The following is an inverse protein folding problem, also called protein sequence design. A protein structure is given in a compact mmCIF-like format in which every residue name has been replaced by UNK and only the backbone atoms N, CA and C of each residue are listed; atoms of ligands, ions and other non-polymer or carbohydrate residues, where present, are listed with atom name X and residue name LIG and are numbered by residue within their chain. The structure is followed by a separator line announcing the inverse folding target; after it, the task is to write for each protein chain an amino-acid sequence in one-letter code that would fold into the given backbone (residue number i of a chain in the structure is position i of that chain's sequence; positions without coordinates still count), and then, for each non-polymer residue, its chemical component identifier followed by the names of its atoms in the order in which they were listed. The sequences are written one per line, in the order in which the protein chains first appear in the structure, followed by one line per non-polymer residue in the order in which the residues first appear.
data_IF_701774616549
#
_entry.id   IF_701774616549
#
_cell.length_a   1.000
_cell.length_b   1.000
_cell.length_c   1.000
_cell.angle_alpha   90.00
_cell.angle_beta   90.00
_cell.angle_gamma   90.00
#
_symmetry.space_group_name_H-M   'P 1'
#
loop_
_entity.id
_entity.type
_entity.pdbx_description
1 polymer ?
#
# COMPACT_ATOMS: atom_id res chain seq x y z
N UNK A 1 -3.11 -16.94 -4.45
CA UNK A 1 -4.23 -17.29 -3.10
C UNK A 1 -5.25 -16.33 -3.40
N UNK A 2 -6.33 -16.45 -3.90
CA UNK A 2 -7.64 -15.38 -3.72
C UNK A 2 -7.83 -15.05 -2.04
N UNK A 3 -8.00 -14.25 -1.96
CA UNK A 3 -8.49 -13.45 -0.70
C UNK A 3 -10.20 -13.87 -0.64
N UNK A 4 -10.41 -14.42 0.51
CA UNK A 4 -11.36 -14.75 0.87
C UNK A 4 -12.08 -13.86 1.64
N UNK A 5 -13.49 -13.28 1.26
CA UNK A 5 -14.37 -12.15 1.95
C UNK A 5 -14.62 -13.31 3.52
N UNK A 6 -14.55 -11.77 4.12
CA UNK A 6 -14.55 -12.22 5.88
C UNK A 6 -13.39 -12.96 6.68
N UNK A 7 -12.52 -13.42 5.86
CA UNK A 7 -11.18 -14.27 6.53
C UNK A 7 -10.60 -12.99 7.15
N UNK A 8 -10.40 -12.62 8.24
CA UNK A 8 -9.18 -12.08 9.11
C UNK A 8 -7.92 -12.91 9.08
N UNK A 9 -7.39 -12.55 7.93
CA UNK A 9 -5.91 -12.75 7.86
C UNK A 9 -4.51 -12.52 9.04
N UNK A 10 -5.11 -10.95 8.79
CA UNK A 10 -4.19 -10.68 10.43
C UNK A 10 -4.40 -11.19 12.14
N UNK A 11 -6.06 -11.84 12.09
CA UNK A 11 -6.23 -12.43 13.29
C UNK A 11 -4.63 -14.01 13.14
N UNK A 12 -4.94 -14.42 11.62
CA UNK A 12 -4.10 -15.84 11.69
C UNK A 12 -2.85 -15.79 11.88
N UNK A 13 -2.11 -14.48 11.26
CA UNK A 13 -0.80 -14.18 11.73
C UNK A 13 -0.26 -13.86 13.39
N UNK A 14 -1.27 -13.11 13.47
CA UNK A 14 -1.32 -12.81 14.73
C UNK A 14 -1.05 -13.90 16.03
N UNK A 15 -2.07 -15.00 15.24
CA UNK A 15 -2.40 -16.38 16.35
C UNK A 15 -1.11 -16.92 16.20
N UNK A 16 -0.40 -17.13 14.87
CA UNK A 16 0.51 -18.02 14.72
C UNK A 16 1.81 -17.46 15.56
N UNK A 17 2.35 -15.92 15.28
CA UNK A 17 3.13 -15.37 16.20
C UNK A 17 2.91 -15.50 17.90
N UNK A 18 1.92 -15.43 18.55
CA UNK A 18 1.65 -15.95 19.35
C UNK A 18 1.83 -16.85 20.40
N UNK A 19 1.62 -18.10 19.20
CA UNK A 19 1.82 -19.44 19.77
C UNK A 19 3.48 -19.84 19.10
N UNK A 20 3.91 -18.62 18.87
CA UNK A 20 4.98 -19.28 18.23
C UNK A 20 6.13 -18.20 18.53
N UNK A 21 6.37 -17.84 19.66
CA UNK A 21 6.90 -16.22 20.47
C UNK A 21 7.59 -16.54 20.21
N UNK A 22 8.56 -17.61 20.50
CA UNK A 22 9.95 -17.95 20.24
C UNK A 22 11.12 -17.73 19.01
N UNK A 23 10.17 -18.32 17.55
CA UNK A 23 10.34 -17.66 16.52
C UNK A 23 10.47 -16.43 15.72
N UNK A 24 10.27 -15.42 16.59
CA UNK A 24 9.89 -14.05 16.25
C UNK A 24 10.50 -12.96 16.49
N UNK A 25 11.38 -12.01 16.50
CA UNK A 25 11.70 -10.74 17.09
C UNK A 25 10.82 -10.25 17.74
N UNK A 26 11.14 -9.13 19.19
CA UNK A 26 10.75 -8.83 20.00
C UNK A 26 9.87 -7.59 19.07
N UNK A 27 10.20 -6.80 17.83
CA UNK A 27 9.43 -5.90 17.37
C UNK A 27 8.22 -6.71 16.91
N UNK A 28 8.29 -7.66 15.99
CA UNK A 28 6.95 -8.22 15.44
C UNK A 28 6.28 -8.63 16.39
N UNK A 29 6.75 -9.29 17.83
CA UNK A 29 5.85 -9.56 18.99
C UNK A 29 5.02 -8.41 19.24
N UNK A 30 5.92 -7.02 19.66
CA UNK A 30 5.18 -6.33 20.14
C UNK A 30 3.86 -5.88 19.45
N UNK A 31 4.11 -5.78 17.71
CA UNK A 31 3.18 -5.23 16.93
C UNK A 31 2.16 -6.01 17.09
N UNK A 32 2.02 -7.36 16.54
CA UNK A 32 0.35 -8.00 17.17
C UNK A 32 0.09 -8.22 18.79
N UNK A 33 1.31 -7.64 19.50
CA UNK A 33 0.43 -7.24 21.01
C UNK A 33 -0.25 -6.26 21.08
N UNK A 34 0.37 -5.18 20.81
CA UNK A 34 -0.51 -4.07 19.80
C UNK A 34 -1.59 -3.72 18.83
N UNK A 35 -2.01 -5.02 17.95
CA UNK A 35 -2.92 -5.25 16.89
C UNK A 35 -3.74 -5.50 18.06
N UNK A 36 -3.06 -6.77 19.08
CA UNK A 36 -4.59 -7.69 20.05
C UNK A 36 -4.81 -6.76 20.81
N UNK A 37 -4.11 -5.82 21.55
CA UNK A 37 -4.53 -4.83 22.54
C UNK A 37 -5.48 -3.68 21.51
N UNK A 38 -5.43 -3.40 20.37
CA UNK A 38 -6.72 -2.59 19.98
C UNK A 38 -7.72 -3.74 19.63
N UNK A 39 -7.49 -4.42 19.78
CA UNK A 39 -9.17 -5.15 19.17
C UNK A 39 -9.80 -4.97 20.40
N UNK A 40 -9.39 -4.75 21.62
CA UNK A 40 -10.46 -4.72 22.72
C UNK A 40 -10.64 -3.16 22.69
N UNK A 41 -10.25 -2.63 22.32
CA UNK A 41 -10.72 -0.69 22.83
C UNK A 41 -11.77 -0.39 21.60
N UNK A 42 -12.82 -0.13 22.52
CA UNK A 42 -14.23 0.65 22.31
C UNK A 42 -14.54 2.05 21.43
N UNK A 43 -13.10 2.31 21.05
CA UNK A 43 -13.11 4.41 20.49
C UNK A 43 -12.89 3.53 18.88
N UNK A 44 -12.10 2.10 18.84
CA UNK A 44 -11.60 2.17 17.50
C UNK A 44 -12.21 0.51 17.05
N UNK A 45 -12.48 0.19 15.50
CA UNK A 45 -12.67 -1.29 15.17
C UNK A 45 -11.87 -1.50 14.13
N UNK A 46 -12.13 -3.06 14.09
CA UNK A 46 -11.13 -3.49 12.75
C UNK A 46 -12.21 -3.76 11.88
N UNK A 47 -12.12 -3.43 10.42
CA UNK A 47 -12.93 -3.52 9.25
C UNK A 47 -12.13 -4.16 8.94
N UNK A 48 -12.60 -5.61 8.67
CA UNK A 48 -12.00 -7.13 7.76
C UNK A 48 -12.55 -6.52 6.27
N UNK A 49 -13.39 -6.14 6.19
CA UNK A 49 -14.11 -6.13 4.35
C UNK A 49 -12.86 -4.83 3.96
N UNK A 50 -13.03 -3.79 4.61
CA UNK A 50 -11.64 -2.63 4.07
C UNK A 50 -9.88 -3.35 4.09
N UNK A 51 -9.68 -4.18 4.80
CA UNK A 51 -8.54 -4.93 5.10
C UNK A 51 -8.33 -5.63 3.68
N UNK A 52 -9.36 -6.39 3.66
CA UNK A 52 -9.17 -7.30 2.59
C UNK A 52 -9.32 -6.82 1.10
N UNK A 53 -10.19 -5.63 0.28
CA UNK A 53 -9.96 -5.13 -0.40
C UNK A 53 -8.83 -4.55 -0.73
N UNK A 54 -7.86 -3.99 0.57
CA UNK A 54 -6.08 -3.55 -0.19
C UNK A 54 -5.49 -5.35 -0.32
N UNK A 55 -5.76 -6.25 0.30
CA UNK A 55 -5.09 -7.33 -0.10
C UNK A 55 -5.28 -7.91 -1.14
N UNK A 56 -6.44 -7.68 -1.95
CA UNK A 56 -7.17 -8.58 -2.96
C UNK A 56 -7.03 -7.37 -3.89
N UNK A 57 -6.40 -6.40 -3.55
CA UNK A 57 -6.33 -5.13 -4.93
C UNK A 57 -5.02 -5.64 -5.02
N UNK A 58 -3.92 -5.96 -4.23
CA UNK A 58 -2.55 -5.98 -4.61
C UNK A 58 -2.22 -7.37 -4.71
N UNK A 59 -2.66 -8.11 -4.67
CA UNK A 59 -2.54 -9.39 -5.47
C UNK A 59 -3.44 -9.86 -7.21
N UNK A 60 -4.15 -8.83 -7.06
CA UNK A 60 -4.72 -8.35 -8.42
C UNK A 60 -4.27 -7.53 -9.44
N UNK A 61 -3.21 -6.56 -9.09
CA UNK A 61 -2.83 -5.92 -9.97
C UNK A 61 -1.63 -5.53 -9.80
N UNK A 62 -0.49 -6.08 -8.26
CA UNK A 62 1.04 -5.89 -8.24
C UNK A 62 1.05 -7.33 -8.69
N UNK A 63 2.05 -7.16 -9.48
CA UNK A 63 3.14 -8.10 -10.71
C UNK A 63 4.66 -8.14 -9.78
N UNK A 64 5.29 -9.07 -10.22
CA UNK A 64 6.76 -9.71 -9.88
C UNK A 64 7.36 -9.05 -11.32
N UNK A 65 8.52 -8.10 -11.40
CA UNK A 65 8.60 -7.36 -11.87
C UNK A 65 10.16 -7.94 -12.20
N UNK A 66 10.69 -8.65 -11.52
CA UNK A 66 12.24 -9.00 -11.73
C UNK A 66 12.26 -10.63 -11.56
N UNK A 67 13.27 -11.07 -11.57
CA UNK A 67 13.18 -13.37 -11.74
C UNK A 67 12.51 -13.78 -11.84
N UNK A 68 12.47 -15.16 -11.48
CA UNK A 68 11.52 -16.16 -11.70
C UNK A 68 10.19 -16.21 -12.40
N UNK A 69 9.70 -15.56 -11.21
CA UNK A 69 8.23 -14.66 -11.03
C UNK A 69 7.85 -13.73 -12.13
N UNK A 70 8.67 -13.65 -12.25
CA UNK A 70 8.22 -12.20 -13.15
C UNK A 70 7.48 -12.26 -14.42
N UNK A 71 6.47 -11.14 -14.47
CA UNK A 71 5.22 -11.19 -15.17
C UNK A 71 3.86 -11.65 -14.20
N UNK A 72 3.98 -12.38 -13.45
CA UNK A 72 2.83 -13.69 -12.41
C UNK A 72 2.40 -12.29 -11.28
N UNK A 73 1.23 -12.87 -11.02
CA UNK A 73 0.61 -11.72 -9.76
C UNK A 73 1.50 -12.25 -8.63
N UNK A 74 1.29 -11.57 -8.14
CA UNK A 74 2.42 -11.58 -6.32
C UNK A 74 1.04 -12.14 -5.73
N UNK A 75 2.09 -13.33 -4.48
CA UNK A 75 0.79 -13.71 -4.17
C UNK A 75 1.60 -13.08 -2.56
N UNK A 76 0.83 -12.89 -1.76
CA UNK A 76 0.90 -12.10 -0.47
C UNK A 76 1.23 -13.31 1.04
N UNK A 77 2.38 -12.85 1.49
CA UNK A 77 3.03 -13.81 2.56
C UNK A 77 1.81 -12.98 4.04
N UNK A 78 1.74 -13.66 4.79
CA UNK A 78 0.52 -13.65 5.98
C UNK A 78 1.06 -12.66 6.71
N UNK A 79 2.53 -12.38 6.64
CA UNK A 79 3.06 -10.98 7.28
C UNK A 79 3.21 -9.90 6.73
N UNK A 80 3.03 -10.06 5.14
CA UNK A 80 2.62 -8.79 4.20
C UNK A 80 1.51 -8.16 4.52
N UNK A 81 0.35 -9.71 4.06
CA UNK A 81 -0.54 -9.11 4.11
C UNK A 81 -1.47 -8.96 5.87
N UNK A 82 -0.42 -8.90 7.09
CA UNK A 82 -0.57 -7.76 8.50
C UNK A 82 -0.49 -7.18 8.25
N UNK A 83 0.78 -6.57 7.36
CA UNK A 83 0.94 -5.26 7.60
C UNK A 83 0.16 -4.19 6.86
N UNK A 84 -0.15 -4.99 5.93
CA UNK A 84 -1.23 -3.98 5.27
C UNK A 84 -3.12 -3.87 5.62
N UNK A 85 -3.40 -5.22 6.59
CA UNK A 85 -4.48 -4.90 7.09
C UNK A 85 -4.06 -4.02 8.26
N UNK A 86 -2.71 -3.96 8.79
CA UNK A 86 -3.24 -2.63 9.90
C UNK A 86 -3.04 -1.83 9.52
N UNK A 87 -2.36 -1.14 8.16
CA UNK A 87 -2.58 0.04 7.44
C UNK A 87 -3.92 0.24 7.28
N UNK A 88 -5.06 -0.54 6.62
CA UNK A 88 -6.05 -0.16 5.90
C UNK A 88 -7.26 -0.72 6.89
N UNK A 89 -7.46 -1.46 7.87
CA UNK A 89 -8.40 -1.98 8.51
C UNK A 89 -8.45 -1.14 9.85
N UNK A 90 -7.94 -0.73 10.35
CA UNK A 90 -8.56 -0.11 11.38
C UNK A 90 -8.99 1.35 11.54
N UNK A 91 -10.18 1.42 11.71
CA UNK A 91 -10.96 2.72 12.09
C UNK A 91 -11.81 3.05 13.07
N UNK A 92 -12.27 4.74 13.28
CA UNK A 92 -12.71 5.36 14.13
C UNK A 92 -13.85 6.01 13.85
N UNK A 93 -14.27 6.68 14.56
CA UNK A 93 -15.28 8.22 14.24
C UNK A 93 -14.52 9.24 14.79
N UNK A 94 -14.10 10.16 13.47
CA UNK A 94 -14.33 11.62 14.21
C UNK A 94 -15.06 12.47 14.68
N UNK A 95 -14.48 13.97 15.52
CA UNK A 95 -15.02 14.40 16.23
C UNK A 95 -16.43 14.85 14.94
N UNK A 96 -16.31 14.62 14.26
CA UNK A 96 -17.68 14.77 13.08
C UNK A 96 -18.70 13.86 12.67
N UNK A 97 -17.86 12.91 13.76
CA UNK A 97 -19.18 11.32 13.25
C UNK A 97 -18.79 10.59 11.84
N UNK A 98 -17.58 11.23 11.14
CA UNK A 98 -17.18 10.99 9.61
C UNK A 98 -16.01 9.47 10.51
N UNK A 99 -16.23 8.29 9.77
CA UNK A 99 -15.52 6.79 9.79
C UNK A 99 -14.37 7.48 9.08
N UNK A 100 -13.05 7.13 9.72
CA UNK A 100 -11.99 7.39 9.26
C UNK A 100 -10.62 6.67 9.42
N UNK A 101 -9.65 6.29 9.14
CA UNK A 101 -8.89 5.12 9.43
C UNK A 101 -7.74 6.02 10.53
N UNK A 102 -7.70 4.95 11.76
CA UNK A 102 -6.99 5.32 12.68
C UNK A 102 -5.40 5.15 12.47
N UNK A 103 -5.48 4.52 11.63
CA UNK A 103 -3.38 4.70 10.87
C UNK A 103 -3.39 5.34 10.16
N UNK A 104 -2.59 6.79 9.89
CA UNK A 104 -2.26 7.52 8.97
C UNK A 104 -1.09 7.52 8.35
N UNK A 105 0.16 6.96 9.36
CA UNK A 105 1.67 6.73 9.12
C UNK A 105 1.86 5.44 9.45
N UNK A 106 2.48 4.71 8.64
CA UNK A 106 2.89 3.41 8.95
C UNK A 106 4.60 3.47 8.64
N UNK A 107 5.10 2.78 9.38
CA UNK A 107 6.77 2.37 9.70
C UNK A 107 7.11 1.04 9.34
N UNK A 108 7.57 0.48 8.17
CA UNK A 108 7.69 -0.83 7.73
C UNK A 108 9.44 -1.22 7.67
N UNK A 109 10.25 -1.66 8.45
CA UNK A 109 11.50 -2.41 8.46
C UNK A 109 11.24 -3.41 7.78
N UNK A 110 12.40 -3.73 6.27
CA UNK A 110 12.23 -5.22 5.73
C UNK A 110 13.20 -4.83 5.32
N UNK A 111 14.12 -6.54 5.53
CA UNK A 111 15.48 -6.74 5.16
C UNK A 111 15.59 -6.80 3.53
N UNK A 112 16.55 -6.52 3.04
CA UNK A 112 17.22 -6.51 1.80
C UNK A 112 16.76 -7.91 1.42
N UNK A 113 15.62 -7.85 -0.48
CA UNK A 113 15.37 -8.84 -1.12
C UNK A 113 13.72 -9.47 -0.15
N UNK A 114 13.45 -8.85 0.87
CA UNK A 114 11.89 -9.82 1.27
C UNK A 114 10.76 -8.50 0.75
N UNK A 115 10.76 -8.41 -0.42
CA UNK A 115 9.46 -8.13 -0.97
C UNK A 115 9.46 -6.69 -0.56
N UNK A 116 10.13 -5.77 0.34
CA UNK A 116 10.55 -3.94 0.53
C UNK A 116 9.20 -3.52 -0.49
N UNK A 117 9.32 -3.26 -1.50
CA UNK A 117 9.56 -2.49 -3.03
C UNK A 117 8.04 -2.79 -3.27
N UNK A 118 7.70 -4.01 -3.29
CA UNK A 118 6.06 -4.63 -3.31
C UNK A 118 5.53 -4.15 -2.71
N UNK A 119 5.67 -3.93 -1.18
CA UNK A 119 4.93 -3.77 -0.17
C UNK A 119 4.72 -1.57 -0.60
N UNK A 120 5.83 -1.02 -0.61
CA UNK A 120 5.66 -0.19 -1.36
C UNK A 120 4.60 0.27 -2.79
N UNK A 121 4.78 -0.56 -3.68
CA UNK A 121 4.20 -0.37 -4.83
C UNK A 121 2.33 -0.66 -4.42
N UNK A 122 2.13 -1.54 -3.31
CA UNK A 122 0.86 -2.11 -3.49
C UNK A 122 0.26 -0.75 -2.50
N UNK A 123 1.10 -0.05 -1.61
CA UNK A 123 0.32 0.70 -1.05
C UNK A 123 0.08 2.10 -2.02
N UNK A 124 0.87 2.32 -3.14
CA UNK A 124 0.91 3.31 -3.99
C UNK A 124 -0.74 3.25 -4.31
N UNK A 125 -0.55 1.99 -5.41
CA UNK A 125 -1.30 1.65 -5.96
C UNK A 125 -2.66 1.70 -5.48
N UNK A 126 -2.74 1.14 -4.73
CA UNK A 126 -4.27 1.20 -3.95
C UNK A 126 -4.57 2.52 -3.21
N UNK A 127 -3.51 3.40 -3.06
CA UNK A 127 -4.39 4.60 -2.62
C UNK A 127 -4.53 5.59 -3.82
N UNK A 128 -4.23 5.36 -4.94
CA UNK A 128 -4.45 5.92 -6.25
C UNK A 128 -5.35 5.18 -7.34
N UNK A 129 -6.34 4.00 -7.31
CA UNK A 129 -7.27 3.36 -7.72
C UNK A 129 -7.89 2.79 -6.76
N UNK A 130 -7.35 2.04 -5.47
CA UNK A 130 -8.59 1.31 -4.71
C UNK A 130 -9.39 1.91 -3.41
N UNK A 131 -8.65 3.01 -3.25
CA UNK A 131 -9.03 3.32 -1.71
C UNK A 131 -10.37 4.64 -2.19
N UNK A 132 -10.43 4.71 -3.10
CA UNK A 132 -11.67 5.91 -3.66
C UNK A 132 -11.22 7.49 -3.27
N UNK A 133 -10.12 7.81 -2.81
CA UNK A 133 -10.01 9.28 -2.79
C UNK A 133 -9.90 9.88 -4.41
N UNK A 134 -10.48 11.12 -3.94
CA UNK A 134 -10.89 12.10 -5.04
C UNK A 134 -9.74 12.91 -5.33
N UNK A 135 -9.07 13.11 -6.08
CA UNK A 135 -7.72 13.75 -6.74
C UNK A 135 -6.88 13.51 -5.63
N UNK A 136 -6.33 12.24 -5.61
CA UNK A 136 -5.13 11.48 -4.68
C UNK A 136 -3.85 12.12 -5.43
N UNK A 137 -2.80 12.82 -3.99
CA UNK A 137 -1.99 12.98 -4.80
C UNK A 137 -0.51 12.14 -4.03
N UNK A 138 -0.23 11.59 -4.52
CA UNK A 138 0.69 10.19 -4.04
C UNK A 138 1.88 10.38 -4.72
N UNK A 139 3.09 10.09 -3.72
CA UNK A 139 4.61 10.44 -3.87
C UNK A 139 5.81 9.46 -3.56
N UNK A 140 6.43 8.67 -4.15
CA UNK A 140 7.07 8.09 -4.38
C UNK A 140 8.38 8.90 -4.13
N UNK A 141 9.01 8.79 -2.74
CA UNK A 141 10.07 9.12 -2.45
C UNK A 141 11.37 8.40 -1.61
N UNK A 142 12.89 8.86 -2.32
CA UNK A 142 13.90 8.54 -1.55
C UNK A 142 14.94 9.39 -1.55
N UNK A 143 16.32 9.12 -1.18
CA UNK A 143 17.18 9.99 -0.47
C UNK A 143 17.70 11.03 -1.79
N UNK A 144 17.81 9.88 -3.34
CA UNK A 144 17.85 10.47 -4.59
C UNK A 144 17.24 9.65 -5.16
N UNK A 145 16.95 10.45 -6.92
CA UNK A 145 16.31 10.21 -7.60
C UNK A 145 16.23 8.68 -8.13
N UNK A 146 17.80 8.22 -8.41
CA UNK A 146 17.82 6.93 -8.48
C UNK A 146 17.44 5.68 -7.87
N UNK A 147 17.52 6.36 -6.70
CA UNK A 147 17.20 4.97 -5.75
C UNK A 147 15.36 5.07 -5.80
N UNK A 148 15.15 6.16 -5.71
CA UNK A 148 13.43 6.49 -5.98
C UNK A 148 12.97 5.54 -7.00
N UNK A 149 13.96 5.59 -8.46
CA UNK A 149 13.38 4.60 -9.39
C UNK A 149 13.45 3.02 -9.23
N UNK A 150 13.98 2.81 -7.91
CA UNK A 150 13.93 1.29 -7.84
C UNK A 150 12.50 0.71 -7.18
N UNK A 151 11.52 1.54 -7.30
CA UNK A 151 9.95 1.65 -6.74
C UNK A 151 9.11 2.32 -7.85
N UNK A 152 9.62 3.14 -8.29
CA UNK A 152 8.43 4.05 -9.13
C UNK A 152 8.84 3.11 -10.77
N UNK A 153 9.80 2.56 -11.05
CA UNK A 153 9.89 1.93 -12.13
C UNK A 153 8.99 0.49 -12.32
N UNK A 154 8.70 -0.15 -11.13
CA UNK A 154 8.09 -1.37 -10.68
C UNK A 154 6.76 -0.86 -10.61
N UNK A 155 6.47 0.07 -9.97
CA UNK A 155 4.80 0.81 -10.06
C UNK A 155 4.36 1.55 -11.37
N UNK A 156 5.39 1.72 -12.49
CA UNK A 156 4.85 1.98 -13.76
C UNK A 156 4.51 0.86 -14.11
N UNK A 157 5.77 0.22 -14.60
CA UNK A 157 5.04 -1.71 -15.21
C UNK A 157 3.99 -2.05 -14.27
N UNK A 158 3.46 -2.06 -13.11
CA UNK A 158 2.25 -2.79 -12.59
C UNK A 158 0.98 -2.09 -13.20
N UNK A 159 0.99 -1.02 -13.58
CA UNK A 159 0.08 0.28 -14.61
C UNK A 159 -0.07 -0.50 -15.91
N UNK A 160 1.33 -0.26 -16.37
CA UNK A 160 1.40 -0.69 -18.01
C UNK A 160 0.93 -2.00 -18.13
N UNK A 161 1.17 -3.03 -17.57
CA UNK A 161 0.96 -4.33 -17.37
C UNK A 161 -0.87 -5.10 -17.01
N UNK A 162 -1.66 -3.90 -16.99
CA UNK A 162 -3.04 -4.44 -16.25
C UNK A 162 -3.74 -3.14 -17.16
N UNK A 163 -4.05 -3.86 -18.05
CA UNK A 163 -5.51 -3.28 -18.57
C UNK A 163 -6.81 -2.47 -18.22
N UNK A 164 -6.89 -3.02 -16.88
CA UNK A 164 -8.16 -1.87 -15.96
C UNK A 164 -7.12 -0.59 -15.81
N UNK A 165 -5.84 -0.69 -15.13
CA UNK A 165 -5.34 0.56 -14.86
C UNK A 165 -4.69 1.68 -16.27
N UNK A 166 -3.97 0.64 -17.57
CA UNK A 166 -3.28 1.31 -18.28
C UNK A 166 -4.29 2.28 -18.78
N UNK A 167 -5.62 2.24 -19.13
CA UNK A 167 -6.18 2.30 -20.45
C UNK A 167 -6.55 3.67 -19.97
N UNK A 168 -6.37 4.16 -19.19
CA UNK A 168 -7.09 5.82 -18.10
C UNK A 168 -5.68 6.32 -17.61
N UNK A 169 -4.54 5.59 -17.49
CA UNK A 169 -3.22 6.21 -16.63
C UNK A 169 -2.10 6.73 -17.74
N UNK A 170 -1.82 8.05 -17.52
CA UNK A 170 -0.24 8.46 -18.66
C UNK A 170 0.82 8.14 -17.54
N UNK A 171 1.57 7.21 -18.04
CA UNK A 171 2.96 7.77 -17.51
C UNK A 171 3.78 8.50 -17.95
N UNK A 172 4.26 9.42 -17.02
CA UNK A 172 4.89 10.43 -17.21
C UNK A 172 6.13 9.93 -16.97
N UNK A 173 7.65 10.26 -18.23
CA UNK A 173 8.79 9.84 -18.60
C UNK A 173 9.97 10.95 -17.72
N UNK A 174 10.83 10.80 -17.25
CA UNK A 174 12.34 12.16 -17.00
C UNK A 174 13.05 11.60 -18.15
N UNK A 175 14.78 12.39 -17.07
CA UNK A 175 15.92 12.50 -17.71
C UNK A 175 15.82 10.72 -17.92
N UNK A 176 16.65 10.36 -19.64
CA UNK A 176 16.34 9.15 -20.29
C UNK A 176 15.94 8.10 -19.43
N UNK A 177 14.91 8.58 -19.46
CA UNK A 177 13.59 7.29 -19.79
C UNK A 177 12.79 6.99 -18.25
N UNK A 178 13.49 7.74 -16.98
CA UNK A 178 13.41 7.14 -15.59
C UNK A 178 12.07 7.49 -15.48
N UNK A 179 10.95 7.12 -15.11
CA UNK A 179 9.48 7.62 -14.04
C UNK A 179 9.79 8.40 -13.21
N UNK A 180 8.96 9.82 -13.79
CA UNK A 180 8.95 10.88 -12.93
C UNK A 180 7.32 10.95 -12.53
N UNK A 181 6.42 10.27 -12.93
CA UNK A 181 4.97 10.28 -12.25
C UNK A 181 4.24 9.34 -13.16
N UNK A 182 3.18 9.16 -12.38
CA UNK A 182 1.69 9.02 -13.67
C UNK A 182 0.39 9.56 -13.38
N UNK A 183 -0.57 9.71 -13.79
CA UNK A 183 -2.02 10.73 -13.66
C UNK A 183 -3.04 9.93 -14.58
N UNK A 184 -3.62 9.05 -13.78
CA UNK A 184 -4.69 8.21 -13.76
C UNK A 184 -6.37 9.51 -13.77
N UNK A 185 -6.91 9.11 -15.16
CA UNK A 185 -7.83 10.48 -14.91
C UNK A 185 -9.39 9.62 -15.40
N UNK A 186 -10.74 9.94 -14.57
CA UNK A 186 -12.14 9.46 -14.40
C UNK A 186 -12.64 10.49 -13.90
N UNK A 187 -13.98 10.15 -14.54
CA UNK A 187 -15.48 11.04 -14.65
C UNK A 187 -15.92 10.57 -13.22
N UNK A 188 -17.16 11.32 -12.33
CA UNK A 188 -18.16 10.95 -11.46
C UNK A 188 -19.07 11.71 -11.41
N UNK A 189 -20.27 11.25 -12.28
CA UNK A 189 -21.50 12.25 -12.45
C UNK A 189 -20.93 13.44 -13.60
N UNK A 190 -20.27 13.39 -14.25
CA UNK A 190 -19.89 14.46 -15.27
C UNK A 190 -18.41 15.26 -14.82
N UNK A 191 -18.28 15.25 -13.34
CA UNK A 191 -16.99 15.77 -13.09
C UNK A 191 -15.47 15.14 -12.85
N UNK A 192 -14.96 15.52 -13.90
CA UNK A 192 -13.60 14.85 -13.94
C UNK A 192 -12.19 15.09 -12.97
N UNK A 193 -12.07 14.30 -12.53
CA UNK A 193 -10.90 13.65 -11.37
C UNK A 193 -9.86 13.51 -11.93
N UNK A 194 -8.52 13.70 -11.23
CA UNK A 194 -7.53 12.72 -11.43
C UNK A 194 -6.78 12.69 -10.03
N UNK A 195 -5.97 11.49 -10.30
CA UNK A 195 -5.19 10.54 -9.04
C UNK A 195 -4.12 10.54 -10.16
N UNK A 196 -2.90 11.51 -9.31
CA UNK A 196 -1.80 11.14 -9.40
C UNK A 196 -0.78 11.03 -8.68
N UNK A 197 0.58 10.15 -9.01
CA UNK A 197 1.65 10.29 -8.42
C UNK A 197 2.91 10.57 -8.74
N UNK A 198 3.88 10.92 -7.99
CA UNK A 198 5.10 11.79 -8.11
C UNK A 198 6.16 11.08 -7.85
N UNK A 199 7.51 10.98 -8.64
CA UNK A 199 9.09 11.12 -8.12
C UNK A 199 9.22 12.23 -7.23
N UNK A 200 9.97 11.63 -6.30
CA UNK A 200 10.36 13.18 -5.51
C UNK A 200 12.11 12.72 -4.68
N UNK A 201 12.46 13.49 -4.74
CA UNK A 201 13.84 13.51 -3.70
C UNK A 201 14.05 14.01 -2.89
N UNK A 202 14.92 14.41 -1.62
CA UNK A 202 14.92 15.30 -0.82
C UNK A 202 15.31 16.88 -0.91
N UNK A 203 15.51 17.27 -2.30
CA UNK A 203 15.58 18.56 -3.08
C UNK A 203 14.71 19.19 -3.10
N UNK A 204 13.33 18.11 -3.09
CA UNK A 204 11.78 18.95 -3.02
C UNK A 204 10.82 19.12 -2.05
N UNK A 205 11.37 20.27 -1.12
CA UNK A 205 10.41 20.85 -0.19
C UNK A 205 9.29 21.23 -0.15
N UNK A 206 8.15 20.15 -0.70
CA UNK A 206 6.88 20.10 -1.09
C UNK A 206 5.51 18.87 0.16
N UNK A 207 5.94 19.13 0.80
CA UNK A 207 4.54 18.06 1.35
C UNK A 207 3.88 18.64 2.68
N UNK A 208 3.11 19.40 3.04
CA UNK A 208 2.30 18.97 3.60
C UNK A 208 0.98 18.36 3.18
N UNK A 209 0.24 17.18 3.82
CA UNK A 209 -0.20 16.37 4.10
C UNK A 209 -0.48 15.80 2.70
N UNK A 210 -0.02 14.04 2.32
CA UNK A 210 -0.81 13.55 1.90
C UNK A 210 0.60 11.99 1.79
N UNK A 211 -0.31 11.24 1.12
CA UNK A 211 0.08 9.82 1.46
C UNK A 211 1.82 9.44 0.82
N UNK A 212 3.02 9.64 1.76
CA UNK A 212 3.99 9.89 1.49
C UNK A 212 4.29 8.17 1.12
N UNK A 213 5.18 7.16 0.42
CA UNK A 213 5.55 6.62 0.38
C UNK A 213 7.07 6.44 0.45
N UNK A 214 8.03 6.74 1.26
CA UNK A 214 9.40 6.32 1.58
C UNK A 214 10.25 4.93 1.30
N UNK A 215 11.12 5.31 0.02
CA UNK A 215 11.59 3.68 -0.09
C UNK A 215 13.20 3.10 0.30
#
# INVERSE_FOLDING_TARGET
MIITPDVNYADMYASNVMRNKKKYPKSIILAVERYKKWKKRKDIWFDVDCANEMLDFVQSFVRHVKGPLAGQLMELELWEMFVFANMYGWYHKNEKGKTVRVVRESYVQVPKKNGKTIIAAGALLYAMYGEGELGADCYCAASDYEQAQNAAEPIAQAIENSEPLAGHTQIYKGVNGTVSGAMYRYNINGIAYQNKFKVLTKTQRVLKERTLILC
#
